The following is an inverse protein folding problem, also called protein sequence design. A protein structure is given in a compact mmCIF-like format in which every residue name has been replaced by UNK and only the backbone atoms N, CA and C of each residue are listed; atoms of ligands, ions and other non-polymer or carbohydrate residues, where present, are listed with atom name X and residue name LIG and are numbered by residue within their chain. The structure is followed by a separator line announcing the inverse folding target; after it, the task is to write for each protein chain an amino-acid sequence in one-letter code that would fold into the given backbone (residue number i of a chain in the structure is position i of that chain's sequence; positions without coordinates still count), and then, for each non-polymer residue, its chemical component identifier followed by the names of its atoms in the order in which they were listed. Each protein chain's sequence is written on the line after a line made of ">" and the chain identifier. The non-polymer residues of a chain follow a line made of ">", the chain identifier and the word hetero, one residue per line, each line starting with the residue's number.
data_IF_141136814465
#
_entry.id   IF_141136814465
#
_cell.length_a   1.000
_cell.length_b   1.000
_cell.length_c   1.000
_cell.angle_alpha   90.00
_cell.angle_beta   90.00
_cell.angle_gamma   90.00
#
_symmetry.space_group_name_H-M   'P 1'
#
loop_
_entity.id
_entity.type
_entity.pdbx_description
1 polymer ?
#
# COMPACT_ATOMS: atom_id res chain seq x y z
N UNK A 1 19.22 15.80 -6.81
CA UNK A 1 18.70 14.68 -5.89
C UNK A 1 18.60 13.72 -6.56
N UNK A 2 19.03 12.33 -5.97
CA UNK A 2 19.28 10.71 -6.92
C UNK A 2 17.42 10.51 -6.92
N UNK A 3 17.28 10.09 -7.67
CA UNK A 3 15.59 9.36 -8.15
C UNK A 3 15.13 8.85 -6.62
N UNK A 4 15.92 7.52 -6.09
CA UNK A 4 15.47 7.56 -5.01
C UNK A 4 15.12 8.13 -3.98
N UNK A 5 15.69 8.83 -3.61
CA UNK A 5 14.68 9.68 -2.48
C UNK A 5 13.16 10.47 -3.19
N UNK A 6 13.36 10.91 -4.30
CA UNK A 6 12.13 11.53 -4.95
C UNK A 6 10.98 10.65 -4.60
N UNK A 7 11.23 9.58 -5.15
CA UNK A 7 9.75 8.31 -5.06
C UNK A 7 9.34 7.69 -3.68
N UNK A 8 10.56 7.89 -2.88
CA UNK A 8 10.36 7.92 -1.38
C UNK A 8 9.63 8.92 -0.46
N UNK A 9 9.75 9.72 -0.85
CA UNK A 9 8.93 11.46 -0.52
C UNK A 9 7.29 11.27 -1.06
N UNK A 10 7.62 10.77 -2.56
CA UNK A 10 6.58 10.99 -3.06
C UNK A 10 5.32 10.05 -2.53
N UNK A 11 5.66 8.51 -1.87
CA UNK A 11 4.81 7.97 -0.94
C UNK A 11 4.99 8.34 0.50
N UNK A 12 5.46 8.36 1.36
CA UNK A 12 5.73 9.08 2.42
C UNK A 12 5.18 10.24 3.10
N UNK A 13 3.81 9.86 3.80
CA UNK A 13 3.11 10.99 4.19
C UNK A 13 1.70 11.33 3.50
N UNK A 14 2.02 10.12 2.70
CA UNK A 14 0.72 10.51 1.46
C UNK A 14 -0.29 9.06 1.65
N UNK A 15 -1.49 9.17 1.64
CA UNK A 15 -2.47 7.88 1.16
C UNK A 15 -2.45 7.51 -0.16
N UNK A 16 -2.54 6.14 0.01
CA UNK A 16 -2.41 5.78 -1.05
C UNK A 16 -3.80 5.27 -0.98
N UNK A 17 -4.78 4.77 -2.02
CA UNK A 17 -6.06 4.24 -1.98
C UNK A 17 -5.89 3.44 -3.48
N UNK A 18 -6.06 2.15 -2.54
CA UNK A 18 -5.90 1.05 -4.09
C UNK A 18 -7.11 0.23 -4.47
N UNK A 19 -7.62 -0.58 -5.63
CA UNK A 19 -8.42 -1.16 -5.89
C UNK A 19 -7.94 -2.22 -6.54
N UNK A 20 -8.62 -3.29 -6.07
CA UNK A 20 -8.09 -4.57 -6.19
C UNK A 20 -9.10 -5.44 -7.33
N UNK A 21 -8.43 -5.61 -8.40
CA UNK A 21 -9.59 -6.19 -9.26
C UNK A 21 -9.54 -7.83 -9.18
N UNK A 22 -8.40 -8.54 -8.86
CA UNK A 22 -8.41 -9.77 -8.36
C UNK A 22 -8.19 -10.20 -7.06
N UNK A 23 -7.93 -11.72 -6.98
CA UNK A 23 -7.58 -12.18 -5.44
C UNK A 23 -8.54 -12.33 -4.33
N UNK A 24 -8.44 -12.79 -3.51
CA UNK A 24 -9.37 -12.47 -2.43
C UNK A 24 -10.37 -11.42 -1.37
N UNK A 25 -9.49 -10.18 -2.06
CA UNK A 25 -10.44 -9.14 -1.76
C UNK A 25 -10.64 -7.88 -3.12
N UNK A 26 -11.18 -9.17 -4.50
CA UNK A 26 -11.32 -8.02 -5.42
C UNK A 26 -12.85 -7.79 -5.29
N UNK A 27 -13.01 -6.40 -5.92
CA UNK A 27 -14.08 -5.87 -5.86
C UNK A 27 -13.79 -4.97 -4.47
N UNK A 28 -12.61 -4.89 -3.83
CA UNK A 28 -12.67 -4.04 -2.82
C UNK A 28 -11.67 -2.70 -2.84
N UNK A 29 -11.81 -1.90 -2.00
CA UNK A 29 -11.09 -0.61 -2.20
C UNK A 29 -10.59 -0.50 -0.60
N UNK A 30 -9.58 0.15 -0.15
CA UNK A 30 -8.69 0.30 0.70
C UNK A 30 -7.60 1.59 0.51
N UNK A 31 -7.35 2.33 1.65
CA UNK A 31 -7.12 3.86 2.15
C UNK A 31 -6.16 3.27 3.27
N UNK A 32 -4.14 3.16 2.46
CA UNK A 32 -3.45 3.25 3.65
C UNK A 32 -2.27 4.47 3.84
N UNK A 33 -2.11 5.04 4.31
CA UNK A 33 -1.09 5.95 5.02
C UNK A 33 -0.10 5.74 5.38
N UNK A 34 1.20 5.80 4.54
CA UNK A 34 2.43 5.55 4.79
C UNK A 34 3.11 6.62 5.77
N UNK A 35 3.30 6.66 7.06
CA UNK A 35 4.12 8.10 7.57
C UNK A 35 5.14 7.76 7.69
N UNK A 36 5.93 9.50 7.65
CA UNK A 36 6.93 9.36 7.68
C UNK A 36 7.75 9.07 9.17
N UNK A 37 7.51 8.88 9.65
CA UNK A 37 7.48 7.95 11.21
C UNK A 37 8.02 6.53 11.34
N UNK A 38 7.17 5.93 10.15
CA UNK A 38 7.40 3.99 9.75
C UNK A 38 5.66 3.59 10.63
N UNK A 39 5.10 4.30 10.54
CA UNK A 39 3.71 3.81 11.27
C UNK A 39 2.45 3.95 9.63
N UNK A 40 2.15 2.56 10.01
CA UNK A 40 0.87 2.46 8.63
C UNK A 40 -0.46 2.71 9.32
N UNK A 41 -1.18 3.65 9.10
CA UNK A 41 -2.92 3.91 8.75
C UNK A 41 -3.30 3.46 7.80
N UNK A 42 -4.53 2.34 7.80
CA UNK A 42 -5.17 1.92 6.74
C UNK A 42 -7.24 1.13 7.19
N UNK A 43 -7.83 1.33 6.43
CA UNK A 43 -9.19 1.07 6.31
C UNK A 43 -9.34 0.39 4.66
N UNK A 44 -10.50 -0.21 5.25
CA UNK A 44 -11.32 -0.53 4.20
C UNK A 44 -12.23 0.76 3.77
N UNK A 45 -12.60 1.19 2.31
CA UNK A 45 -13.41 2.11 1.75
C UNK A 45 -14.75 1.76 1.60
N UNK A 46 -14.67 0.59 1.24
CA UNK A 46 -16.48 -0.58 0.38
C UNK A 46 -16.28 -1.64 1.17
N UNK A 47 -15.29 -2.25 1.88
CA UNK A 47 -15.41 -3.45 3.33
C UNK A 47 -16.97 -3.07 4.35
N UNK A 48 -16.53 -4.25 5.33
CA UNK A 48 -16.96 -4.04 6.21
C UNK A 48 -16.88 -3.06 7.02
N UNK A 49 -17.02 -1.79 7.81
CA UNK A 49 -16.94 -1.14 8.37
C UNK A 49 -15.75 -0.40 8.20
N UNK A 50 -16.15 1.07 6.94
CA UNK A 50 -14.88 1.75 6.54
C UNK A 50 -14.75 3.06 7.38
N UNK A 51 -15.19 2.50 8.77
CA UNK A 51 -14.86 3.92 10.18
C UNK A 51 -13.93 3.29 10.77
N UNK A 52 -13.62 1.49 10.93
CA UNK A 52 -12.74 1.30 11.50
C UNK A 52 -10.89 1.91 11.16
N UNK A 53 -10.55 2.34 11.90
CA UNK A 53 -8.51 2.25 11.49
C UNK A 53 -7.75 1.66 11.85
N UNK A 54 -7.26 1.06 11.18
CA UNK A 54 -6.24 0.06 11.41
C UNK A 54 -4.83 0.50 11.99
N UNK A 55 -4.20 0.26 13.10
CA UNK A 55 -2.61 1.03 12.95
C UNK A 55 -1.77 -0.03 13.24
N UNK A 56 -0.88 0.24 12.22
CA UNK A 56 0.57 -0.69 12.29
C UNK A 56 1.97 0.06 12.36
N UNK A 57 2.96 -1.17 12.66
CA UNK A 57 4.31 -0.35 12.69
C UNK A 57 5.04 -1.35 12.10
N UNK A 58 5.82 -0.11 10.85
CA UNK A 58 7.01 -0.54 10.05
C UNK A 58 6.54 -0.94 8.35
N UNK A 59 6.18 0.54 7.85
CA UNK A 59 5.96 0.38 6.65
C UNK A 59 7.62 0.33 6.11
N UNK A 60 8.15 -0.60 5.21
CA UNK A 60 9.57 -0.40 4.35
C UNK A 60 8.65 -0.04 3.07
N UNK A 61 9.38 1.16 2.16
CA UNK A 61 9.21 1.95 1.00
C UNK A 61 10.52 2.04 0.08
N UNK A 62 10.66 0.57 -0.35
CA UNK A 62 11.89 0.54 -1.37
C UNK A 62 11.57 1.20 -3.03
N UNK A 63 12.50 1.66 -3.48
CA UNK A 63 12.87 2.12 -4.88
C UNK A 63 13.20 0.40 -5.70
N UNK A 64 12.86 0.35 -6.66
CA UNK A 64 13.08 -0.98 -7.73
C UNK A 64 13.76 -0.42 -8.88
N UNK A 65 12.81 0.43 -9.31
CA UNK A 65 13.33 1.23 -10.87
C UNK A 65 12.82 3.22 -10.51
N UNK A 66 13.19 3.54 -11.96
CA UNK A 66 12.77 4.84 -11.93
C UNK A 66 11.14 4.57 -12.01
N UNK A 67 10.29 4.38 -12.30
CA UNK A 67 8.78 3.99 -12.40
C UNK A 67 8.16 2.90 -11.37
N UNK A 68 9.30 2.08 -10.55
CA UNK A 68 8.97 1.07 -9.79
C UNK A 68 9.48 1.36 -8.05
N UNK A 69 7.93 1.13 -7.14
CA UNK A 69 8.13 1.36 -6.02
C UNK A 69 7.55 0.17 -4.88
N UNK A 70 8.61 -0.09 -4.18
CA UNK A 70 7.91 -1.31 -3.49
C UNK A 70 7.53 -0.95 -2.32
N UNK A 71 6.11 -0.99 -1.19
CA UNK A 71 5.80 -0.48 -0.02
C UNK A 71 5.13 -2.04 0.26
N UNK A 72 6.03 -2.16 1.81
CA UNK A 72 5.25 -3.35 2.67
C UNK A 72 5.36 -2.74 4.04
N UNK A 73 4.42 -3.89 4.73
CA UNK A 73 3.88 -3.42 6.36
C UNK A 73 3.57 -4.91 6.94
N UNK A 74 3.68 -5.39 8.48
CA UNK A 74 3.12 -6.46 8.83
C UNK A 74 1.93 -5.92 9.43
N UNK A 75 0.96 -6.93 9.13
CA UNK A 75 -0.23 -6.36 9.98
C UNK A 75 -0.30 -7.37 11.37
N UNK A 76 -1.20 -6.56 12.56
CA UNK A 76 -0.96 -7.70 13.45
C UNK A 76 -2.35 -8.64 13.01
N UNK A 77 -3.10 -8.83 12.32
CA UNK A 77 -3.60 -9.88 12.25
C UNK A 77 -2.44 -10.89 11.16
N UNK A 78 -1.28 -11.35 11.53
CA UNK A 78 -0.37 -12.42 10.84
C UNK A 78 -0.06 -11.98 9.32
N UNK A 79 -0.62 -11.77 8.53
CA UNK A 79 -0.29 -11.33 7.05
C UNK A 79 1.27 -10.14 7.35
N UNK A 80 1.95 -10.27 6.22
CA UNK A 80 2.80 -9.41 5.26
C UNK A 80 1.89 -8.88 4.44
N UNK A 81 1.51 -7.47 4.16
CA UNK A 81 1.39 -6.72 2.76
C UNK A 81 2.67 -6.47 2.18
N UNK A 82 3.00 -6.53 0.63
CA UNK A 82 4.08 -6.08 0.33
C UNK A 82 3.52 -5.93 -1.36
N UNK A 83 3.67 -4.91 -1.97
CA UNK A 83 3.32 -4.21 -2.87
C UNK A 83 3.57 -3.75 -3.35
N UNK A 84 4.45 -3.86 -5.04
CA UNK A 84 4.76 -3.00 -6.32
C UNK A 84 4.08 -2.28 -6.69
N UNK A 85 3.91 -0.56 -6.75
CA UNK A 85 3.49 0.29 -7.31
C UNK A 85 4.29 0.88 -8.78
N UNK A 86 3.73 0.14 -9.84
CA UNK A 86 3.88 1.01 -11.40
C UNK A 86 3.56 2.38 -11.19
N UNK A 87 4.07 3.41 -10.76
CA UNK A 87 4.43 4.91 -10.56
C UNK A 87 3.58 5.62 -12.72
N UNK A 88 4.21 4.85 -13.24
CA UNK A 88 3.77 5.55 -14.33
C UNK A 88 2.56 5.09 -14.89
N UNK A 89 1.68 3.84 -14.97
CA UNK A 89 0.48 3.13 -15.22
C UNK A 89 -0.26 3.28 -13.93
N UNK A 90 0.01 3.78 -12.80
CA UNK A 90 -1.11 3.18 -11.26
C UNK A 90 -1.63 2.16 -11.53
N UNK A 91 -1.12 0.80 -12.14
CA UNK A 91 -1.03 -0.52 -11.69
C UNK A 91 -0.05 -1.16 -10.37
N UNK A 92 -1.01 -2.02 -9.75
CA UNK A 92 -0.06 -2.97 -8.98
C UNK A 92 -0.02 -3.88 -8.83
N UNK A 93 0.87 -4.24 -8.29
CA UNK A 93 0.75 -6.17 -8.01
C UNK A 93 1.44 -6.20 -6.04
N UNK A 94 0.40 -7.14 -5.57
CA UNK A 94 0.93 -7.13 -3.93
C UNK A 94 0.34 -8.46 -3.63
N UNK A 95 0.99 -8.87 -2.52
CA UNK A 95 1.06 -9.74 -2.01
C UNK A 95 0.58 -10.17 -0.38
N UNK A 96 -0.47 -10.43 -0.09
CA UNK A 96 -0.35 -10.72 1.52
C UNK A 96 -0.01 -12.12 2.44
N UNK A 97 0.97 -12.20 2.60
CA UNK A 97 1.93 -13.18 2.73
C UNK A 97 1.89 -13.69 4.11
N UNK A 98 1.19 -15.03 4.98
CA UNK A 98 1.26 -15.30 5.82
C UNK A 98 2.32 -16.86 6.25
N UNK A 99 2.34 -17.07 6.92
CA UNK A 99 3.29 -18.39 7.27
C UNK A 99 3.77 -19.30 6.44
N UNK A 100 2.66 -19.94 5.72
CA UNK A 100 2.42 -20.58 4.82
C UNK A 100 1.96 -20.51 3.70
N UNK A 101 1.09 -19.66 3.55
CA UNK A 101 0.40 -19.11 2.61
C UNK A 101 0.91 -17.54 1.88
N UNK A 102 0.41 -17.50 0.07
CA UNK A 102 0.54 -16.43 -0.04
C UNK A 102 -0.94 -16.24 -0.90
N UNK A 103 -1.26 -15.17 -0.65
CA UNK A 103 -2.34 -14.56 -2.09
C UNK A 103 -2.12 -13.73 -2.50
N UNK A 104 -1.47 -13.64 -4.06
CA UNK A 104 -1.44 -12.41 -4.93
C UNK A 104 -2.48 -11.42 -5.35
N UNK A 105 -2.17 -10.55 -5.29
CA UNK A 105 -3.16 -9.59 -5.75
C UNK A 105 -3.17 -8.17 -6.78
N UNK A 106 -3.91 -7.84 -7.70
CA UNK A 106 -3.77 -7.07 -8.52
C UNK A 106 -4.57 -6.07 -8.75
N UNK A 107 -4.09 -4.94 -9.00
CA UNK A 107 -5.06 -3.65 -9.37
C UNK A 107 -4.37 -2.08 -9.78
N UNK A 108 -5.33 -1.22 -9.46
CA UNK A 108 -4.83 -0.03 -9.47
C UNK A 108 -4.72 0.60 -8.50
N UNK A 109 -3.74 2.00 -8.26
CA UNK A 109 -3.57 3.09 -6.97
C UNK A 109 -4.01 3.94 -7.59
N UNK A 110 -4.34 5.10 -6.78
CA UNK A 110 -4.36 6.82 -6.42
C UNK A 110 -3.39 7.10 -5.69
N UNK A 111 -2.95 8.15 -5.26
CA UNK A 111 -2.35 8.74 -4.32
C UNK A 111 -3.07 10.00 -4.07
N UNK A 112 -4.06 9.60 -2.89
CA UNK A 112 -4.97 11.06 -2.62
C UNK A 112 -4.08 12.60 -2.56
N UNK A 113 -4.39 13.17 -2.23
CA UNK A 113 -4.47 15.20 -1.72
C UNK A 113 -4.03 15.25 -0.62
N UNK A 114 -2.72 15.99 -0.71
CA UNK A 114 -2.16 15.79 0.42
C UNK A 114 -3.24 17.06 1.17
N UNK A 115 -3.42 16.01 2.95
CA UNK A 115 -4.84 17.31 3.58
C UNK A 115 -3.80 18.78 3.65
N UNK A 116 -4.85 19.70 3.31
CA UNK A 116 -4.33 21.48 3.41
C UNK A 116 -4.20 21.46 5.02
#
# INVERSE_FOLDING_TARGET
>A
MTTTQAERRALLGRTIRWRFNDGPVAGQTFEHTFSTDGSVVWRSVDGQDPTELHHEKFGAVAPVSDDVVVVSYVSSGGYTLTVALNLETSQMVGFASGHDTWAQQKGTFELLPEPA
#
